data_IF_129003741919
#
_entry.id   IF_129003741919
#
_cell.length_a   1.000
_cell.length_b   1.000
_cell.length_c   1.000
_cell.angle_alpha   90.00
_cell.angle_beta   90.00
_cell.angle_gamma   90.00
#
_symmetry.space_group_name_H-M   'P 1'
#
loop_
_entity.id
_entity.type
_entity.pdbx_description
1 polymer ?
#
# COMPACT_ATOMS: atom_id res chain seq x y z
N UNK A 1 -0.77 -40.67 19.72
CA UNK A 1 -1.00 -39.65 19.32
C UNK A 1 0.24 -39.16 18.29
N UNK A 2 1.11 -39.76 18.36
CA UNK A 2 2.41 -39.80 17.33
C UNK A 2 1.68 -40.71 16.41
N UNK A 3 1.07 -42.12 16.72
CA UNK A 3 0.74 -43.02 15.57
C UNK A 3 -0.26 -42.39 14.65
N UNK A 4 -1.43 -41.90 15.57
CA UNK A 4 -2.56 -41.38 14.87
C UNK A 4 -1.85 -40.37 13.81
N UNK A 5 -1.32 -39.07 14.07
CA UNK A 5 -0.41 -38.20 13.47
C UNK A 5 0.17 -39.02 12.20
N UNK A 6 1.06 -40.11 12.38
CA UNK A 6 1.86 -40.42 11.39
C UNK A 6 1.01 -41.45 10.43
N UNK A 7 -0.43 -42.15 10.87
CA UNK A 7 -1.55 -42.24 10.26
C UNK A 7 -1.99 -41.66 9.32
N UNK A 8 -2.34 -40.39 9.97
CA UNK A 8 -2.97 -39.33 9.19
C UNK A 8 -2.38 -38.91 7.83
N UNK A 9 -0.84 -38.02 8.47
CA UNK A 9 0.03 -38.03 7.36
C UNK A 9 0.58 -39.21 6.16
N UNK A 10 0.13 -40.66 6.51
CA UNK A 10 0.83 -41.56 5.36
C UNK A 10 -0.59 -42.05 4.68
N UNK A 11 -1.66 -41.34 4.71
CA UNK A 11 -3.33 -41.71 3.93
C UNK A 11 -3.44 -40.44 3.18
N UNK A 12 -3.76 -38.86 4.18
CA UNK A 12 -4.07 -37.92 3.85
C UNK A 12 -3.46 -36.80 3.38
N UNK A 13 -2.32 -36.66 3.62
CA UNK A 13 -0.76 -35.94 2.98
C UNK A 13 -1.11 -35.59 2.26
N UNK A 14 -1.43 -35.89 0.63
CA UNK A 14 -1.69 -35.00 -0.68
C UNK A 14 -3.16 -34.33 -0.64
N UNK A 15 -4.34 -35.36 0.03
CA UNK A 15 -5.36 -33.82 0.54
C UNK A 15 -5.20 -32.98 1.13
N UNK A 16 -4.52 -33.14 2.00
CA UNK A 16 -4.28 -32.01 2.90
C UNK A 16 -3.43 -30.82 2.30
N UNK A 17 -2.36 -31.03 1.39
CA UNK A 17 -1.25 -30.47 0.59
C UNK A 17 -2.12 -29.76 -0.83
N UNK A 18 -3.07 -30.80 -0.88
CA UNK A 18 -4.44 -29.81 -2.26
C UNK A 18 -5.12 -28.84 -1.33
N UNK A 19 -5.89 -29.46 0.24
CA UNK A 19 -6.62 -28.29 0.73
C UNK A 19 -5.92 -26.79 0.69
N UNK A 20 -4.93 -27.40 1.27
CA UNK A 20 -3.68 -26.12 1.55
C UNK A 20 -3.51 -25.33 0.50
N UNK A 21 -3.40 -25.68 -0.99
CA UNK A 21 -3.21 -25.64 -2.30
C UNK A 21 -4.75 -24.20 -2.47
N UNK A 22 -5.63 -25.43 -2.47
CA UNK A 22 -6.48 -24.10 -2.62
C UNK A 22 -6.81 -22.82 -1.37
N UNK A 23 -6.57 -23.13 -0.36
CA UNK A 23 -6.56 -22.03 0.56
C UNK A 23 -6.04 -20.99 -0.13
N UNK A 24 -4.51 -21.22 -0.03
CA UNK A 24 -3.31 -20.20 -0.67
C UNK A 24 -3.71 -19.88 -2.04
N UNK A 25 -4.68 -20.35 -3.05
CA UNK A 25 -4.84 -19.87 -4.10
C UNK A 25 -6.18 -19.07 -4.00
N UNK A 26 -6.65 -19.16 -3.43
CA UNK A 26 -8.40 -18.31 -2.64
C UNK A 26 -7.78 -17.03 -1.93
N UNK A 27 -6.89 -16.97 -1.34
CA UNK A 27 -6.05 -15.96 -0.27
C UNK A 27 -5.02 -15.05 -1.85
N UNK A 28 -4.59 -15.90 -2.79
CA UNK A 28 -3.72 -15.24 -3.87
C UNK A 28 -4.51 -14.38 -4.76
N UNK A 29 -5.91 -15.37 -5.19
CA UNK A 29 -6.57 -14.75 -5.86
C UNK A 29 -7.30 -13.64 -5.44
N UNK A 30 -7.11 -12.95 -4.06
CA UNK A 30 -7.95 -11.85 -3.48
C UNK A 30 -7.34 -11.36 -3.23
N UNK A 31 -5.35 -11.21 -2.78
CA UNK A 31 -4.81 -10.29 -2.40
C UNK A 31 -4.02 -10.05 -4.08
N UNK A 32 -4.21 -10.63 -4.79
CA UNK A 32 -3.52 -10.11 -6.50
C UNK A 32 -4.88 -8.90 -6.51
N UNK A 33 -6.50 -9.51 -7.12
CA UNK A 33 -7.68 -8.47 -7.37
C UNK A 33 -7.49 -7.29 -6.56
N UNK A 34 -6.82 -7.56 -5.14
CA UNK A 34 -6.83 -6.28 -4.45
C UNK A 34 -5.63 -5.27 -4.45
N UNK A 35 -4.68 -5.62 -5.26
CA UNK A 35 -3.31 -5.33 -5.28
C UNK A 35 -3.58 -4.50 -6.44
N UNK A 36 -4.71 -4.77 -7.86
CA UNK A 36 -4.79 -4.57 -8.16
C UNK A 36 -6.08 -3.25 -8.73
N UNK A 37 -6.79 -3.54 -7.69
CA UNK A 37 -8.00 -2.08 -7.64
C UNK A 37 -7.25 -1.04 -6.28
N UNK A 38 -6.50 -1.47 -5.58
CA UNK A 38 -5.24 -0.56 -4.98
C UNK A 38 -4.34 0.29 -6.27
N UNK A 39 -3.94 -0.35 -6.86
CA UNK A 39 -2.76 -0.12 -7.81
C UNK A 39 -3.26 1.36 -8.49
N UNK A 40 -4.47 1.06 -8.78
CA UNK A 40 -5.49 1.71 -10.24
C UNK A 40 -6.23 3.23 -9.34
N UNK A 41 -6.65 2.59 -8.19
CA UNK A 41 -6.96 3.99 -7.07
C UNK A 41 -6.40 4.80 -7.00
N UNK A 42 -4.69 4.31 -6.30
CA UNK A 42 -4.01 5.14 -5.84
C UNK A 42 -3.20 5.91 -7.01
N UNK A 43 -2.83 5.11 -8.47
CA UNK A 43 -2.67 5.69 -9.25
C UNK A 43 -3.40 7.06 -9.84
N UNK A 44 -4.67 6.42 -9.77
CA UNK A 44 -5.58 7.86 -10.31
C UNK A 44 -5.20 8.76 -9.63
N UNK A 45 -5.41 8.57 -8.07
CA UNK A 45 -5.20 9.87 -6.95
C UNK A 45 -4.07 10.63 -7.40
N UNK A 46 -2.57 9.53 -7.11
CA UNK A 46 -1.47 10.35 -7.66
C UNK A 46 -1.46 11.25 -9.05
N UNK A 47 -1.72 10.60 -10.05
CA UNK A 47 -2.04 11.52 -11.02
C UNK A 47 -2.79 12.72 -11.32
N UNK A 48 -3.96 12.97 -10.54
CA UNK A 48 -4.93 13.41 -10.57
C UNK A 48 -4.64 14.76 -9.70
N UNK A 49 -3.60 14.54 -8.32
CA UNK A 49 -3.32 15.15 -7.28
C UNK A 49 -1.97 16.24 -8.33
N UNK A 50 -1.03 15.01 -8.81
CA UNK A 50 -0.01 15.57 -9.65
C UNK A 50 -0.49 17.42 -11.09
N UNK A 51 -1.54 16.37 -11.43
CA UNK A 51 -2.19 17.43 -12.53
C UNK A 51 -2.69 18.38 -11.86
N UNK A 52 -3.42 18.41 -10.54
CA UNK A 52 -4.27 19.77 -10.02
C UNK A 52 -3.38 20.42 -9.08
N UNK A 53 -1.90 20.28 -9.09
CA UNK A 53 -0.72 20.60 -8.45
C UNK A 53 -0.22 21.63 -9.44
N UNK A 54 0.48 20.93 -10.92
CA UNK A 54 0.93 21.65 -12.03
C UNK A 54 0.22 22.56 -12.59
N UNK A 55 -1.39 22.48 -12.53
CA UNK A 55 -2.52 23.38 -12.92
C UNK A 55 -2.59 24.45 -12.15
N UNK A 56 -1.76 24.19 -10.87
CA UNK A 56 -2.31 25.52 -9.89
C UNK A 56 -1.23 26.33 -9.86
N UNK A 57 -0.23 25.89 -10.35
CA UNK A 57 1.54 26.27 -10.48
C UNK A 57 1.57 27.00 -11.80
N UNK A 58 1.36 26.31 -12.76
CA UNK A 58 1.07 27.43 -13.92
C UNK A 58 0.19 28.28 -14.05
N UNK A 59 -1.06 28.43 -13.15
CA UNK A 59 -2.37 29.67 -12.47
C UNK A 59 -1.40 30.67 -12.10
N UNK A 60 -0.45 30.23 -10.98
CA UNK A 60 0.18 31.50 -10.28
C UNK A 60 -0.82 31.47 -8.76
N UNK A 61 -1.57 30.48 -9.06
CA UNK A 61 -2.72 30.45 -7.35
C UNK A 61 -1.44 31.14 -5.82
N UNK A 62 -2.13 32.12 -5.58
CA UNK A 62 -1.46 32.36 -4.09
C UNK A 62 -2.22 31.16 -3.06
N UNK A 63 -1.29 30.87 -2.02
CA UNK A 63 -1.85 30.17 -1.46
C UNK A 63 -2.30 30.54 -0.06
N UNK A 64 -3.34 30.91 0.15
CA UNK A 64 -4.16 31.65 1.20
C UNK A 64 -3.80 30.95 2.34
N UNK A 65 -3.60 29.58 2.71
CA UNK A 65 -2.91 28.72 3.46
C UNK A 65 -3.03 27.39 3.72
N UNK A 66 -2.15 26.83 4.03
CA UNK A 66 -1.80 25.46 3.52
C UNK A 66 -2.55 24.56 3.49
N UNK A 67 -4.09 24.66 5.15
CA UNK A 67 -5.14 23.70 5.43
C UNK A 67 -6.04 23.57 3.89
N UNK A 68 -6.15 25.05 3.77
CA UNK A 68 -7.57 25.63 3.45
C UNK A 68 -7.33 25.12 1.56
N UNK A 69 -5.93 25.58 1.19
CA UNK A 69 -5.00 24.82 -0.37
C UNK A 69 -5.36 23.43 -0.57
N UNK A 70 -5.27 22.77 0.69
CA UNK A 70 -4.62 21.18 0.78
C UNK A 70 -6.65 20.34 0.68
N UNK A 71 -7.18 21.19 1.24
CA UNK A 71 -9.09 20.90 0.96
C UNK A 71 -9.16 21.24 -0.05
N UNK A 72 -9.31 22.70 -1.24
CA UNK A 72 -9.47 22.83 -2.36
C UNK A 72 -8.63 21.91 -2.76
N UNK A 73 -7.62 21.30 -3.56
CA UNK A 73 -6.80 20.67 -4.12
C UNK A 73 -7.38 18.89 -4.12
N UNK A 74 -7.21 18.51 -2.41
CA UNK A 74 -7.84 17.02 -2.60
C UNK A 74 -9.12 16.89 -2.75
N UNK A 75 -10.54 17.94 -2.77
CA UNK A 75 -11.83 18.01 -3.15
C UNK A 75 -11.89 17.81 -4.99
N UNK A 76 -10.76 18.73 -5.44
CA UNK A 76 -10.80 18.52 -6.89
C UNK A 76 -9.96 17.09 -7.16
N UNK A 77 -9.18 16.50 -6.49
CA UNK A 77 -8.99 15.18 -6.95
C UNK A 77 -10.12 14.21 -6.46
N UNK A 78 -10.80 14.74 -5.39
CA UNK A 78 -11.87 13.43 -5.15
C UNK A 78 -13.17 13.93 -5.93
N UNK A 79 -13.14 14.68 -7.04
CA UNK A 79 -14.35 14.85 -7.71
C UNK A 79 -14.31 13.77 -9.18
N UNK A 80 -12.94 13.33 -9.27
CA UNK A 80 -12.72 12.97 -10.85
C UNK A 80 -11.78 11.48 -10.22
N UNK A 81 -11.86 11.22 -8.64
CA UNK A 81 -11.68 9.71 -8.74
C UNK A 81 -12.24 8.40 -8.93
N UNK A 82 -11.88 7.30 -9.27
CA UNK A 82 -13.16 6.12 -9.34
C UNK A 82 -13.68 6.11 -8.09
N UNK A 83 -15.17 5.33 -8.12
CA UNK A 83 -15.51 5.40 -6.91
C UNK A 83 -15.06 3.66 -6.26
N UNK A 84 -14.62 3.72 -5.51
CA UNK A 84 -13.99 2.42 -4.83
C UNK A 84 -14.75 1.38 -3.96
N UNK A 85 -16.38 1.76 -4.46
CA UNK A 85 -18.01 1.00 -3.45
C UNK A 85 -18.01 -0.01 -4.70
N UNK A 86 -17.35 0.10 -6.03
CA UNK A 86 -17.98 -1.04 -7.09
C UNK A 86 -17.14 -2.44 -6.42
N UNK A 87 -16.81 -3.12 -5.94
CA UNK A 87 -15.81 -3.92 -5.18
C UNK A 87 -16.49 -4.87 -4.57
N UNK A 88 -17.07 -6.04 -5.30
CA UNK A 88 -17.57 -6.96 -4.67
C UNK A 88 -19.12 -7.43 -3.90
N UNK A 89 -20.07 -7.68 -4.45
CA UNK A 89 -21.45 -8.33 -4.15
C UNK A 89 -22.51 -7.81 -3.88
N UNK A 90 -23.18 -6.72 -4.47
CA UNK A 90 -24.36 -6.50 -4.48
C UNK A 90 -24.42 -6.05 -5.43
N UNK A 91 -25.58 -6.85 -6.59
CA UNK A 91 -26.20 -6.68 -7.82
C UNK A 91 -26.20 -4.95 -7.76
N UNK A 92 -25.91 -4.56 -9.30
CA UNK A 92 -26.68 -3.38 -9.99
C UNK A 92 -28.05 -3.78 -9.61
N UNK A 93 -28.83 -3.00 -9.05
CA UNK A 93 -30.06 -3.13 -8.99
C UNK A 93 -29.92 -1.89 -9.53
N UNK A 94 -30.48 -1.80 -10.95
CA UNK A 94 -31.28 -0.63 -11.83
C UNK A 94 -31.78 0.34 -11.04
N UNK A 95 -31.25 1.64 -10.60
CA UNK A 95 -32.22 2.83 -10.43
C UNK A 95 -33.70 2.61 -10.56
N UNK A 96 -34.34 1.82 -9.84
CA UNK A 96 -35.98 2.03 -10.18
C UNK A 96 -36.59 1.61 -8.43
N UNK A 97 -36.68 3.35 -8.10
CA UNK A 97 -37.20 3.40 -6.48
C UNK A 97 -36.92 4.15 -5.78
N UNK A 98 -37.57 5.12 -5.20
CA UNK A 98 -37.17 6.35 -4.07
C UNK A 98 -37.06 5.62 -2.63
N UNK A 99 -37.20 4.37 -2.36
CA UNK A 99 -37.24 3.72 -0.98
C UNK A 99 -36.28 2.96 -0.21
N UNK A 100 -35.54 2.74 -0.75
CA UNK A 100 -34.44 2.20 0.22
C UNK A 100 -32.69 2.25 0.07
N UNK A 101 -32.92 3.28 0.41
CA UNK A 101 -31.51 3.83 1.15
C UNK A 101 -31.09 3.00 1.75
N UNK A 102 -30.33 2.27 1.66
CA UNK A 102 -29.64 0.90 1.80
C UNK A 102 -28.72 1.73 2.79
N UNK A 103 -28.61 1.51 4.23
CA UNK A 103 -27.89 2.41 4.89
C UNK A 103 -26.18 2.35 5.07
N UNK A 104 -25.44 2.86 4.17
CA UNK A 104 -24.66 2.92 3.90
C UNK A 104 -23.71 3.60 4.99
N UNK A 105 -22.99 2.54 6.28
CA UNK A 105 -22.81 2.90 7.08
C UNK A 105 -21.71 4.29 7.32
N UNK A 106 -21.31 5.05 7.53
CA UNK A 106 -20.57 6.71 7.65
C UNK A 106 -19.12 5.97 7.53
N UNK A 107 -19.15 4.73 8.27
CA UNK A 107 -17.52 4.10 7.76
C UNK A 107 -17.20 3.43 6.67
N UNK A 108 -18.06 3.07 6.23
CA UNK A 108 -18.06 2.98 4.49
C UNK A 108 -18.06 3.73 3.64
N UNK A 109 -18.58 4.93 3.86
CA UNK A 109 -18.78 6.42 3.05
C UNK A 109 -17.01 6.87 2.93
N UNK A 110 -16.85 7.20 4.85
CA UNK A 110 -15.16 7.92 4.95
C UNK A 110 -14.26 7.13 5.03
N UNK A 111 -14.22 5.32 4.63
CA UNK A 111 -13.41 4.64 3.86
C UNK A 111 -13.30 4.40 2.45
N UNK A 112 -14.09 4.81 2.02
CA UNK A 112 -13.96 4.69 0.30
C UNK A 112 -13.35 5.88 -0.03
N UNK A 113 -14.57 6.31 -0.81
CA UNK A 113 -13.51 7.62 -1.58
C UNK A 113 -12.92 8.89 -1.14
N UNK A 114 -13.03 9.03 0.46
CA UNK A 114 -12.52 10.42 1.27
C UNK A 114 -10.91 9.83 1.98
N UNK A 115 -11.22 8.51 2.09
CA UNK A 115 -10.27 8.06 3.61
C UNK A 115 -8.92 8.74 3.06
N UNK A 116 -8.43 8.35 2.05
CA UNK A 116 -7.16 8.38 1.61
C UNK A 116 -6.94 10.23 1.97
N UNK A 117 -8.10 11.08 1.52
CA UNK A 117 -8.08 12.88 1.71
C UNK A 117 -8.28 13.28 2.70
N UNK A 118 -8.87 12.47 3.70
CA UNK A 118 -9.10 12.68 5.45
C UNK A 118 -7.73 12.47 5.98
N UNK A 119 -7.10 11.01 5.64
CA UNK A 119 -5.87 10.87 5.74
C UNK A 119 -5.07 12.00 5.68
N UNK A 120 -5.01 12.89 4.50
CA UNK A 120 -3.84 13.72 3.88
C UNK A 120 -4.11 14.53 5.11
N UNK A 121 -5.84 15.42 5.29
CA UNK A 121 -5.78 16.17 5.52
C UNK A 121 -5.76 16.48 7.82
N UNK A 122 -5.54 14.92 8.25
CA UNK A 122 -5.37 14.86 9.42
C UNK A 122 -3.97 15.24 9.76
N UNK A 123 -3.20 14.86 8.56
CA UNK A 123 -1.65 15.33 8.23
C UNK A 123 -1.13 16.31 8.14
N UNK A 124 -2.11 17.35 7.70
CA UNK A 124 -1.85 18.47 7.50
C UNK A 124 -0.59 19.37 8.33
N UNK A 125 -0.68 19.39 9.27
CA UNK A 125 0.83 19.97 10.14
C UNK A 125 1.54 19.63 9.59
N UNK A 126 2.41 18.85 9.18
CA UNK A 126 3.35 17.95 8.44
C UNK A 126 3.93 18.77 7.23
N UNK A 127 2.61 19.81 6.60
CA UNK A 127 2.42 20.22 5.32
C UNK A 127 3.25 22.16 5.60
N UNK A 128 2.80 22.10 7.10
CA UNK A 128 3.63 23.54 7.38
C UNK A 128 4.88 23.62 7.78
N UNK A 129 5.12 22.56 7.98
CA UNK A 129 6.76 22.89 8.58
C UNK A 129 7.72 23.15 7.43
N UNK A 130 8.70 24.07 7.66
CA UNK A 130 9.78 24.59 6.66
C UNK A 130 11.01 23.43 6.24
N UNK A 131 10.93 22.63 7.00
CA UNK A 131 11.68 21.44 6.61
C UNK A 131 10.72 20.08 6.22
N UNK A 132 11.76 19.94 5.12
CA UNK A 132 10.93 18.23 4.76
C UNK A 132 10.80 17.57 5.19
N UNK A 133 9.97 16.43 5.53
CA UNK A 133 9.62 15.95 6.42
C UNK A 133 9.93 14.20 5.88
N UNK A 134 10.48 12.97 6.50
CA UNK A 134 10.60 11.95 5.91
C UNK A 134 9.35 11.37 5.50
N UNK A 135 9.28 11.48 4.25
CA UNK A 135 7.86 10.85 3.30
C UNK A 135 7.58 9.71 3.23
N UNK A 136 8.63 8.56 3.85
CA UNK A 136 8.53 7.48 3.50
C UNK A 136 7.50 7.11 5.02
N UNK A 137 7.98 7.69 5.84
CA UNK A 137 6.89 7.57 7.51
C UNK A 137 5.37 8.52 7.00
N UNK A 138 5.53 9.66 6.80
CA UNK A 138 4.46 9.81 6.17
C UNK A 138 3.51 9.59 5.56
N UNK A 139 4.18 8.73 4.15
CA UNK A 139 3.07 7.71 3.78
C UNK A 139 2.67 6.89 4.08
N UNK A 140 3.44 5.97 4.91
CA UNK A 140 3.17 4.95 6.02
C UNK A 140 2.14 5.03 7.19
N UNK A 141 2.08 6.86 7.76
CA UNK A 141 0.86 6.54 7.92
C UNK A 141 -0.15 7.12 7.65
N UNK A 142 -0.30 8.06 6.51
CA UNK A 142 -1.42 8.37 5.82
C UNK A 142 -1.81 7.03 5.37
N UNK A 143 -1.13 6.19 4.31
CA UNK A 143 -1.66 4.76 4.42
C UNK A 143 -1.81 3.58 4.79
N UNK A 144 -1.53 4.02 6.11
CA UNK A 144 -1.70 2.68 7.26
C UNK A 144 -3.33 3.40 8.06
N UNK A 145 -3.96 4.49 7.74
CA UNK A 145 -4.80 4.86 8.25
C UNK A 145 -5.99 4.40 7.39
N UNK A 146 -5.74 3.72 6.00
CA UNK A 146 -6.76 3.13 5.21
C UNK A 146 -7.48 1.59 5.28
N UNK A 147 -8.06 1.48 5.73
CA UNK A 147 -8.33 -0.34 5.94
C UNK A 147 -8.27 -0.66 4.68
N UNK A 148 -8.54 -0.51 3.34
CA UNK A 148 -8.11 -1.20 2.44
C UNK A 148 -6.80 -1.05 1.82
N UNK A 149 -5.71 -0.42 2.15
CA UNK A 149 -4.44 -0.43 2.31
C UNK A 149 -4.19 -1.60 3.39
N UNK A 150 -4.53 -1.58 4.76
CA UNK A 150 -3.82 -2.49 5.25
C UNK A 150 -4.49 -4.27 5.53
N UNK A 151 -5.40 -4.41 4.66
CA UNK A 151 -6.58 -5.61 5.23
C UNK A 151 -7.07 -6.08 3.73
N UNK A 152 -6.54 -7.72 3.82
CA UNK A 152 -7.19 -8.31 2.38
C UNK A 152 -8.41 -8.92 3.11
N UNK A 153 -9.72 -8.70 2.02
CA UNK A 153 -10.75 -9.44 2.19
C UNK A 153 -11.84 -8.90 3.29
N UNK A 154 -11.03 -7.77 4.14
CA UNK A 154 -11.89 -7.15 5.38
C UNK A 154 -11.02 -7.14 6.73
N UNK A 155 -10.90 -8.77 6.49
CA UNK A 155 -10.37 -9.44 7.61
C UNK A 155 -9.02 -9.77 7.90
N UNK A 156 -8.34 -9.75 6.78
CA UNK A 156 -7.24 -10.65 7.13
C UNK A 156 -5.63 -9.35 6.65
N UNK A 157 -4.56 -9.30 7.69
CA UNK A 157 -3.88 -8.60 7.64
C UNK A 157 -3.27 -8.85 6.21
N UNK A 158 -3.01 -7.88 4.86
CA UNK A 158 -1.93 -8.19 3.97
C UNK A 158 -0.48 -8.55 4.27
N UNK A 159 -0.03 -7.93 5.22
CA UNK A 159 1.44 -8.47 4.98
C UNK A 159 1.67 -9.70 5.94
N UNK A 160 0.52 -10.65 6.52
CA UNK A 160 0.09 -11.90 6.74
C UNK A 160 0.23 -12.80 5.40
N UNK A 161 -0.99 -12.41 5.40
CA UNK A 161 -1.37 -13.19 3.87
C UNK A 161 -0.13 -13.40 2.53
N UNK A 162 0.72 -12.38 2.55
CA UNK A 162 1.46 -12.06 1.71
C UNK A 162 2.43 -13.07 2.43
N UNK A 163 2.57 -13.53 3.37
CA UNK A 163 4.38 -13.95 3.94
C UNK A 163 4.07 -15.40 3.93
N UNK A 164 2.49 -15.78 3.87
CA UNK A 164 2.07 -17.16 3.54
C UNK A 164 1.69 -17.67 2.21
N UNK A 165 1.64 -16.86 1.27
CA UNK A 165 1.49 -16.77 -0.11
C UNK A 165 3.49 -17.20 -0.39
N UNK A 166 4.05 -16.57 0.11
CA UNK A 166 5.49 -16.60 -0.39
C UNK A 166 6.36 -17.88 0.84
N UNK A 167 5.94 -18.43 1.95
CA UNK A 167 6.35 -19.48 2.35
C UNK A 167 5.72 -20.79 1.71
N UNK A 168 4.54 -20.64 1.09
CA UNK A 168 4.02 -22.06 0.75
C UNK A 168 4.44 -22.73 0.00
N UNK A 169 5.13 -22.51 -1.04
CA UNK A 169 6.19 -22.95 -2.04
C UNK A 169 7.03 -24.16 -1.31
N UNK A 170 8.03 -23.65 -0.12
CA UNK A 170 8.99 -24.14 0.65
C UNK A 170 8.14 -25.49 1.28
N UNK A 171 7.01 -24.86 2.52
CA UNK A 171 6.28 -25.74 2.81
C UNK A 171 5.88 -27.19 1.93
N UNK A 172 5.52 -26.52 1.18
CA UNK A 172 5.06 -28.02 0.08
C UNK A 172 6.26 -29.13 -0.05
N UNK A 173 7.39 -28.34 -0.47
CA UNK A 173 8.77 -29.34 -0.60
C UNK A 173 9.08 -30.14 0.68
N UNK A 174 9.01 -29.47 1.82
CA UNK A 174 8.93 -29.98 3.17
C UNK A 174 8.36 -31.15 3.60
N UNK A 175 6.58 -31.02 3.18
CA UNK A 175 5.99 -31.75 3.42
C UNK A 175 6.03 -33.03 2.17
N UNK A 176 6.50 -32.75 0.65
CA UNK A 176 6.60 -33.97 0.10
C UNK A 176 7.96 -34.77 0.44
N UNK A 177 8.94 -34.17 0.82
CA UNK A 177 9.62 -35.19 1.73
C UNK A 177 9.71 -35.68 2.70
N UNK A 178 9.23 -34.98 3.55
CA UNK A 178 8.32 -35.86 5.16
C UNK A 178 7.21 -36.66 5.20
N UNK A 179 6.51 -36.76 3.54
CA UNK A 179 5.48 -37.83 3.75
C UNK A 179 6.48 -39.18 2.74
N UNK A 180 7.71 -38.71 2.24
CA UNK A 180 8.25 -39.58 1.41
C UNK A 180 8.76 -40.39 2.53
N UNK A 181 9.36 -39.61 3.65
CA UNK A 181 10.00 -40.47 4.93
C UNK A 181 8.92 -41.20 5.76
N UNK A 182 7.84 -40.87 6.04
CA UNK A 182 6.66 -41.36 6.81
C UNK A 182 6.53 -42.71 5.94
N UNK A 183 6.07 -42.48 4.84
CA UNK A 183 5.43 -43.78 4.15
C UNK A 183 6.61 -44.96 3.63
N UNK A 184 8.04 -44.80 3.45
CA UNK A 184 9.32 -45.52 3.84
C UNK A 184 9.03 -46.26 5.17
N UNK A 185 9.08 -45.21 6.23
CA UNK A 185 9.75 -45.74 7.52
C UNK A 185 8.46 -46.86 7.95
N UNK A 186 7.02 -46.32 7.35
CA UNK A 186 5.98 -47.38 7.96
C UNK A 186 6.41 -48.69 7.01
N UNK A 187 6.58 -48.61 5.44
CA UNK A 187 6.74 -49.70 4.85
C UNK A 187 7.82 -50.76 5.18
N UNK A 188 8.60 -50.23 5.75
CA UNK A 188 10.34 -51.39 6.13
C UNK A 188 9.92 -52.15 6.89
N UNK A 189 9.27 -51.92 8.42
CA UNK A 189 8.92 -53.11 8.86
C UNK A 189 8.13 -54.25 8.81
N UNK A 190 7.24 -54.50 7.35
CA UNK A 190 6.39 -54.92 6.50
C UNK A 190 7.68 -56.35 5.83
N UNK A 191 8.84 -55.48 5.29
CA UNK A 191 9.87 -56.63 4.77
C UNK A 191 10.30 -57.07 6.04
N UNK A 192 10.20 -57.11 7.03
CA UNK A 192 10.51 -58.05 8.03
C UNK A 192 9.69 -58.97 8.29
N UNK A 193 8.66 -59.26 7.96
CA UNK A 193 7.49 -60.13 7.70
C UNK A 193 7.94 -60.78 6.27
N UNK A 194 8.61 -60.61 6.05
CA UNK A 194 8.39 -61.21 4.25
C UNK A 194 8.87 -63.18 4.66
N UNK A 195 8.24 -64.00 4.74
CA UNK A 195 9.27 -65.23 4.67
C UNK A 195 9.60 -65.85 3.24
N UNK A 196 11.17 -66.00 2.97
CA UNK A 196 11.50 -66.00 1.74
C UNK A 196 11.45 -67.70 1.53
N UNK A 197 11.15 -68.45 2.53
CA UNK A 197 11.22 -69.67 2.03
C UNK A 197 9.50 -70.23 1.64
N UNK A 198 9.04 -68.89 1.90
CA UNK A 198 7.40 -69.15 1.18
C UNK A 198 6.91 -67.75 0.65
N UNK A 199 7.58 -67.82 -0.47
CA UNK A 199 7.09 -66.76 -1.65
C UNK A 199 5.70 -67.03 -1.96
N UNK A 200 4.82 -67.44 -1.84
CA UNK A 200 3.75 -67.49 -2.16
C UNK A 200 2.65 -66.72 -0.80
N UNK A 201 3.05 -67.06 -0.08
CA UNK A 201 2.41 -66.50 1.27
C UNK A 201 3.16 -64.92 1.48
N UNK A 202 4.28 -64.83 0.97
CA UNK A 202 5.01 -63.58 1.04
C UNK A 202 4.41 -62.15 0.22
N UNK A 203 4.27 -62.74 -1.22
CA UNK A 203 3.78 -62.18 -2.48
C UNK A 203 2.66 -61.06 -1.85
N UNK A 204 1.66 -61.39 -1.44
CA UNK A 204 0.94 -59.95 -0.08
C UNK A 204 1.99 -58.92 0.00
N UNK A 205 2.18 -59.30 1.10
CA UNK A 205 3.65 -58.58 1.92
C UNK A 205 4.30 -57.39 0.93
N UNK A 206 4.75 -58.01 -0.15
CA UNK A 206 5.95 -57.43 -0.53
C UNK A 206 4.97 -56.47 -1.71
N UNK A 207 3.54 -56.81 -2.20
CA UNK A 207 2.58 -55.64 -3.23
C UNK A 207 2.45 -54.64 -2.43
N UNK A 208 1.85 -55.27 -0.95
CA UNK A 208 1.84 -53.91 0.05
C UNK A 208 3.15 -52.77 0.43
N UNK A 209 4.16 -54.00 0.49
CA UNK A 209 5.29 -52.31 0.24
C UNK A 209 5.49 -51.62 -0.74
N UNK A 210 5.70 -52.25 -1.71
CA UNK A 210 5.85 -51.69 -3.41
C UNK A 210 4.56 -50.55 -3.27
N UNK A 211 3.19 -50.67 -3.15
CA UNK A 211 1.98 -50.10 -2.90
C UNK A 211 2.50 -48.41 -1.89
N UNK A 212 2.80 -49.15 -0.56
CA UNK A 212 3.32 -48.11 0.52
C UNK A 212 4.35 -47.13 -0.13
N UNK A 213 5.75 -47.86 -0.78
CA UNK A 213 6.54 -47.04 -0.92
C UNK A 213 6.04 -46.29 -2.44
N UNK A 214 5.09 -46.64 -3.64
CA UNK A 214 4.57 -45.88 -4.43
C UNK A 214 4.18 -44.94 -4.31
N UNK A 215 3.11 -45.21 -3.45
CA UNK A 215 2.16 -43.62 -2.43
C UNK A 215 2.89 -42.68 -1.86
N UNK A 216 4.12 -43.02 -1.40
CA UNK A 216 5.09 -42.46 -0.38
C UNK A 216 5.69 -41.06 -1.46
N UNK A 217 6.43 -41.87 -2.48
CA UNK A 217 6.95 -41.62 -3.77
C UNK A 217 5.99 -40.12 -4.79
N UNK A 218 4.59 -41.03 -4.70
CA UNK A 218 3.72 -39.67 -5.13
C UNK A 218 3.44 -38.07 -4.47
N UNK A 219 3.63 -38.68 -3.01
CA UNK A 219 3.44 -37.67 -2.07
C UNK A 219 4.44 -36.03 -2.36
N UNK A 220 5.76 -36.97 -2.36
CA UNK A 220 6.99 -36.03 -3.15
C UNK A 220 6.46 -34.97 -4.26
N UNK A 221 6.13 -35.98 -5.59
CA UNK A 221 5.78 -35.86 -6.58
C UNK A 221 4.68 -34.68 -6.34
N UNK A 222 3.96 -34.84 -5.86
CA UNK A 222 2.43 -33.73 -5.38
C UNK A 222 3.25 -32.33 -4.90
N UNK A 223 4.21 -32.76 -3.90
CA UNK A 223 4.88 -31.38 -2.71
C UNK A 223 5.53 -30.55 -4.22
N UNK A 224 6.28 -31.26 -4.70
CA UNK A 224 7.31 -30.71 -5.75
C UNK A 224 6.26 -29.88 -6.95
N UNK A 225 5.20 -30.39 -7.28
CA UNK A 225 4.32 -29.87 -8.20
C UNK A 225 3.51 -28.61 -7.76
N UNK A 226 2.71 -28.64 -6.46
CA UNK A 226 2.32 -27.50 -5.75
C UNK A 226 3.53 -26.50 -5.60
N UNK A 227 4.57 -27.03 -5.06
CA UNK A 227 5.55 -25.73 -5.14
C UNK A 227 5.87 -24.84 -6.32
N UNK A 228 6.05 -25.79 -7.74
CA UNK A 228 6.37 -25.49 -8.53
C UNK A 228 4.96 -24.23 -9.37
N UNK A 229 3.81 -25.20 -9.08
CA UNK A 229 2.78 -23.76 -9.62
C UNK A 229 2.84 -22.54 -8.84
N UNK A 230 3.06 -22.89 -7.43
CA UNK A 230 2.89 -21.40 -6.98
C UNK A 230 4.07 -20.55 -6.72
N UNK A 231 5.65 -21.32 -7.12
CA UNK A 231 6.68 -20.38 -7.40
C UNK A 231 6.44 -19.96 -8.90
N UNK A 232 6.00 -20.40 -9.75
CA UNK A 232 5.50 -19.28 -11.39
C UNK A 232 4.34 -18.49 -10.92
N UNK A 233 3.56 -18.56 -10.19
CA UNK A 233 2.63 -17.88 -10.01
C UNK A 233 2.94 -16.69 -9.05
N UNK A 234 3.89 -16.94 -7.85
CA UNK A 234 4.78 -15.81 -7.35
C UNK A 234 5.27 -14.96 -7.81
N UNK A 235 6.06 -15.70 -8.87
CA UNK A 235 7.14 -14.92 -9.86
C UNK A 235 6.54 -13.69 -10.74
N UNK A 236 5.34 -14.42 -11.50
CA UNK A 236 4.40 -13.66 -12.40
C UNK A 236 3.56 -12.76 -12.33
N UNK A 237 2.91 -12.67 -10.90
CA UNK A 237 2.34 -11.79 -9.87
C UNK A 237 2.90 -11.36 -8.45
N UNK A 238 4.18 -10.76 -8.57
CA UNK A 238 4.41 -10.55 -7.67
C UNK A 238 3.68 -9.19 -6.72
N UNK A 239 2.55 -9.78 -5.77
CA UNK A 239 2.12 -9.00 -4.82
C UNK A 239 3.19 -7.83 -4.16
N UNK A 240 3.78 -8.34 -3.69
CA UNK A 240 4.94 -7.13 -2.47
C UNK A 240 5.44 -6.32 -3.38
N UNK A 241 6.03 -6.62 -4.78
CA UNK A 241 6.58 -5.52 -5.42
C UNK A 241 5.59 -4.61 -6.20
N UNK A 242 4.47 -5.04 -6.51
CA UNK A 242 2.74 -4.00 -6.51
C UNK A 242 2.44 -2.91 -5.49
N UNK A 243 2.48 -3.82 -4.47
CA UNK A 243 2.32 -2.62 -3.39
C UNK A 243 3.17 -1.77 -3.12
N UNK A 244 4.69 -1.89 -2.88
CA UNK A 244 5.86 -1.04 -3.03
C UNK A 244 5.72 -0.20 -3.64
N UNK A 245 5.37 -0.43 -5.07
CA UNK A 245 5.40 0.39 -6.53
C UNK A 245 4.44 1.48 -6.02
N UNK A 246 2.97 1.04 -5.46
CA UNK A 246 2.06 1.98 -5.28
C UNK A 246 2.29 2.96 -4.18
N UNK A 247 2.89 2.40 -3.06
CA UNK A 247 3.28 3.35 -2.07
C UNK A 247 4.66 4.05 -2.51
N UNK A 248 5.47 3.72 -3.07
CA UNK A 248 5.88 4.88 -3.80
C UNK A 248 5.82 5.89 -4.79
N UNK A 249 4.93 5.85 -5.53
CA UNK A 249 4.06 6.75 -6.51
C UNK A 249 3.45 7.58 -5.30
N UNK A 250 3.10 7.24 -4.05
CA UNK A 250 2.13 8.38 -3.08
C UNK A 250 3.21 8.69 -2.78
N UNK A 251 4.29 8.37 -2.09
CA UNK A 251 5.37 9.39 -1.82
C UNK A 251 5.84 10.17 -2.65
N UNK A 252 6.49 9.90 -3.43
CA UNK A 252 6.74 11.01 -4.60
C UNK A 252 5.86 12.01 -4.90
N UNK A 253 4.28 11.84 -4.58
CA UNK A 253 2.72 12.87 -4.88
C UNK A 253 2.84 13.55 -4.00
N UNK A 254 2.91 13.53 -2.58
CA UNK A 254 3.06 13.72 -1.26
C UNK A 254 4.58 14.99 -1.06
N UNK A 255 5.45 14.71 -1.93
CA UNK A 255 6.88 15.30 -2.08
C UNK A 255 6.64 16.66 -2.95
N UNK A 256 6.26 15.95 -4.13
CA UNK A 256 5.85 16.85 -5.16
C UNK A 256 4.50 18.40 -4.46
N UNK A 257 3.23 18.01 -3.38
CA UNK A 257 2.70 18.46 -2.72
C UNK A 257 3.13 19.72 -1.74
N UNK A 258 4.44 18.91 -1.19
CA UNK A 258 5.15 19.52 -0.37
C UNK A 258 5.66 20.59 -0.67
N UNK A 259 6.52 20.33 -1.66
CA UNK A 259 7.25 21.46 -2.36
C UNK A 259 6.61 22.54 -3.31
N UNK A 260 5.76 22.40 -3.58
CA UNK A 260 4.65 23.29 -4.28
C UNK A 260 4.35 24.47 -3.31
N UNK A 261 3.94 23.76 -2.22
CA UNK A 261 3.24 24.85 -1.17
C UNK A 261 4.55 25.54 -0.64
N UNK A 262 5.64 25.33 -0.28
CA UNK A 262 6.72 26.00 0.22
C UNK A 262 7.43 26.56 -0.96
N UNK A 263 7.45 26.38 -2.11
CA UNK A 263 7.42 26.68 -3.02
C UNK A 263 7.23 28.21 -3.48
N UNK A 264 5.62 28.28 -3.89
CA UNK A 264 4.93 29.38 -3.55
C UNK A 264 4.43 30.21 -1.81
N UNK A 265 5.13 29.95 -1.04
CA UNK A 265 5.07 30.30 0.32
C UNK A 265 6.25 31.03 0.36
N UNK A 266 7.44 30.71 -0.45
CA UNK A 266 9.28 31.54 -0.51
C UNK A 266 9.08 32.88 -1.38
N UNK A 267 8.14 32.60 -2.20
CA UNK A 267 7.96 33.43 -3.48
C UNK A 267 7.28 34.70 -2.56
N UNK A 268 6.09 34.37 -1.77
CA UNK A 268 5.63 34.95 -1.55
C UNK A 268 5.88 36.30 -0.10
N UNK A 269 6.63 35.49 0.62
CA UNK A 269 7.53 36.14 2.03
C UNK A 269 8.73 36.59 1.21
N UNK A 270 9.34 36.29 0.55
CA UNK A 270 10.78 36.81 0.41
C UNK A 270 10.71 38.24 -0.48
N UNK A 271 9.84 38.11 -1.59
CA UNK A 271 9.26 39.24 -2.25
C UNK A 271 8.45 40.69 -1.21
N UNK A 272 7.73 40.14 -0.76
CA UNK A 272 6.90 41.38 0.34
C UNK A 272 7.77 41.81 1.25
N UNK A 273 8.75 40.63 1.68
CA UNK A 273 9.37 41.56 3.00
C UNK A 273 10.27 41.90 2.81
N UNK A 274 11.77 41.77 1.15
CA UNK A 274 12.10 42.70 0.38
C UNK A 274 11.41 44.08 0.09
N UNK A 275 10.58 44.10 -0.75
CA UNK A 275 9.63 45.44 -1.24
C UNK A 275 8.98 45.81 0.68
N UNK A 276 8.98 45.19 1.65
CA UNK A 276 8.03 46.44 2.48
C UNK A 276 9.58 47.03 3.00
N UNK A 277 10.57 46.25 2.95
CA UNK A 277 11.99 47.00 3.77
C UNK A 277 12.31 48.48 2.72
N UNK A 278 12.10 47.80 1.60
CA UNK A 278 12.59 48.92 0.47
C UNK A 278 11.95 49.98 0.98
N UNK A 279 10.27 49.77 1.23
CA UNK A 279 9.31 50.98 1.17
C UNK A 279 9.92 51.98 2.51
N UNK A 280 10.09 50.84 3.59
CA UNK A 280 10.20 51.13 5.11
C UNK A 280 11.08 52.23 4.88
N UNK A 281 12.43 51.14 3.90
CA UNK A 281 13.77 52.91 4.11
C UNK A 281 13.96 54.03 3.14
N UNK A 282 12.70 53.70 1.60
CA UNK A 282 12.39 54.85 1.43
C UNK A 282 11.44 55.96 2.33
N UNK A 283 10.62 55.62 2.94
CA UNK A 283 9.89 56.09 3.88
C UNK A 283 11.00 57.06 4.70
N UNK A 284 11.90 56.16 5.37
CA UNK A 284 12.66 57.21 5.94
C UNK A 284 13.89 57.74 5.62
N UNK A 285 13.86 57.70 4.64
CA UNK A 285 15.00 58.78 3.33
C UNK A 285 14.09 60.07 3.32
N UNK A 286 12.72 59.71 2.69
CA UNK A 286 11.79 61.13 2.67
C UNK A 286 11.70 61.50 3.63
N UNK A 287 11.51 61.36 4.97
CA UNK A 287 11.75 61.92 6.59
C UNK A 287 12.69 62.73 6.82
N UNK A 288 14.02 61.58 6.22
CA UNK A 288 15.31 62.52 6.44
C UNK A 288 15.25 63.79 5.33
N UNK A 289 15.34 63.88 4.45
CA UNK A 289 14.99 65.10 3.19
C UNK A 289 14.01 65.93 3.47
N UNK A 290 13.16 65.50 3.99
CA UNK A 290 12.04 66.77 4.33
C UNK A 290 11.87 67.52 5.61
N UNK A 291 13.56 67.00 6.24
CA UNK A 291 13.17 67.45 8.07
C UNK A 291 14.34 68.32 7.90
N UNK A 292 15.27 68.32 6.56
CA UNK A 292 16.73 69.06 6.96
C UNK A 292 16.83 70.22 5.07
N UNK A 293 17.01 71.22 5.60
CA UNK A 293 17.24 72.10 4.39
C UNK A 293 15.77 73.06 3.97
N UNK A 294 15.36 73.44 4.19
CA UNK A 294 14.45 74.81 3.75
C UNK A 294 14.20 76.11 4.35
N UNK A 295 14.96 76.09 5.87
CA UNK A 295 14.58 77.63 6.32
C UNK A 295 16.19 78.68 7.47
N UNK A 296 16.68 77.61 7.46
CA UNK A 296 18.15 78.07 8.19
C UNK A 296 19.32 78.72 7.68
N UNK A 297 19.37 78.83 6.22
CA UNK A 297 20.77 79.04 5.33
C UNK A 297 20.42 80.68 4.87
N UNK A 298 19.45 81.59 4.88
CA UNK A 298 19.31 82.33 3.67
C UNK A 298 18.85 83.92 4.92
N UNK A 299 19.11 84.08 6.26
CA UNK A 299 19.35 84.95 7.07
C UNK A 299 20.80 85.51 7.39
N UNK A 300 21.75 84.42 7.49
CA UNK A 300 23.23 84.56 7.88
C UNK A 300 23.81 85.09 6.78
N UNK A 301 23.46 84.95 5.48
CA UNK A 301 24.43 86.01 4.32
C UNK A 301 24.23 87.80 3.52
N UNK A 302 22.95 87.76 4.34
CA UNK A 302 22.82 89.03 4.91
C UNK A 302 22.89 90.42 5.57
N UNK A 303 23.72 89.35 6.61
CA UNK A 303 24.44 90.54 7.35
C UNK A 303 25.94 90.94 7.81
N UNK A 304 26.67 90.09 6.50
CA UNK A 304 28.17 90.38 6.21
C UNK A 304 28.54 90.80 5.10
N UNK A 305 27.29 91.35 4.62
CA UNK A 305 27.75 92.67 3.33
C UNK A 305 27.33 93.87 3.81
N UNK A 306 27.28 94.37 5.00
CA UNK A 306 26.92 95.71 5.10
C UNK A 306 28.11 96.59 5.69
#
# INVERSE_FOLDING_TARGET
MIELVLSFFSEYLIEFMGTMLGIGLILRFGAYRQSIADNTYYSSFTRELELNVEKDKEEGKEIEGVEKYLSNVLSRVGEKLPERSVRLGGKKKELETPKEKQKISLRDYVSGKHGLMTSIQAESSVFHHQTPPNFNELTSRIMGQDPNWMKVLKYFPVDGVIRIIDLLPGLFIVFGVFGTFIGISMALPEIANIDFNNLESSADTLMAFVLNVTYAMKTSIAGIFFSLVLTVLNTLFPIKQTRYRVFKKVEVSLQTLWYHIHTVQSEDHSQKEVLNRLVDILERIDKKLGSDDLDDNVEELKTKAS
#
